data_IF_172225815615
#
_entry.id   IF_172225815615
#
_cell.length_a   1.000
_cell.length_b   1.000
_cell.length_c   1.000
_cell.angle_alpha   90.00
_cell.angle_beta   90.00
_cell.angle_gamma   90.00
#
_symmetry.space_group_name_H-M   'P 1'
#
loop_
_entity.id
_entity.type
_entity.pdbx_description
1 polymer ?
#
# COMPACT_ATOMS: atom_id res chain seq x y z
N UNK A 1 6.24 14.17 6.63
CA UNK A 1 5.48 13.59 5.87
C UNK A 1 5.64 13.34 4.42
N UNK A 2 5.65 12.31 3.90
CA UNK A 2 5.97 11.56 2.32
C UNK A 2 5.18 12.23 1.23
N UNK A 3 5.46 12.43 0.55
CA UNK A 3 4.67 12.95 -0.74
C UNK A 3 4.05 12.26 -1.41
N UNK A 4 2.46 12.78 -1.70
CA UNK A 4 1.66 11.80 -2.49
C UNK A 4 2.03 11.26 -3.86
N UNK A 5 3.21 11.59 -4.43
CA UNK A 5 3.74 11.03 -5.72
C UNK A 5 4.68 9.40 -4.98
N UNK A 6 5.43 9.59 -3.96
CA UNK A 6 6.00 8.53 -3.38
C UNK A 6 5.61 7.45 -2.51
N UNK A 7 4.71 8.20 -2.15
CA UNK A 7 3.52 7.23 -1.24
C UNK A 7 2.58 6.29 -2.17
N UNK A 8 2.50 6.73 -3.41
CA UNK A 8 1.83 6.02 -5.08
C UNK A 8 2.75 4.99 -5.58
N UNK A 9 4.18 5.44 -5.40
CA UNK A 9 5.10 4.59 -6.07
C UNK A 9 5.20 3.60 -5.43
N UNK A 10 5.61 3.49 -4.07
CA UNK A 10 5.01 1.95 -2.88
C UNK A 10 4.26 1.52 -2.67
N UNK A 11 2.97 2.25 -3.06
CA UNK A 11 1.25 1.90 -2.94
C UNK A 11 1.69 0.67 -4.22
N UNK A 12 2.24 1.16 -5.50
CA UNK A 12 1.98 0.59 -6.42
C UNK A 12 2.87 -0.82 -6.55
N UNK A 13 4.08 -1.00 -5.82
CA UNK A 13 4.89 -1.97 -5.72
C UNK A 13 4.15 -3.14 -4.52
N UNK A 14 3.37 -2.51 -3.66
CA UNK A 14 2.45 -3.65 -2.56
C UNK A 14 1.28 -3.91 -3.46
N UNK A 15 1.05 -3.08 -4.75
CA UNK A 15 -0.21 -3.98 -5.00
C UNK A 15 0.27 -4.88 -6.35
N UNK A 16 1.11 -4.96 -6.30
CA UNK A 16 1.84 -5.81 -7.62
C UNK A 16 1.93 -7.28 -6.76
N UNK A 17 2.68 -7.12 -4.95
CA UNK A 17 3.02 -7.76 -4.39
C UNK A 17 1.83 -8.59 -4.38
N UNK A 18 0.60 -7.79 -3.71
CA UNK A 18 -0.71 -8.13 -3.72
C UNK A 18 -1.16 -9.48 -4.58
N UNK A 19 -1.09 -9.06 -5.87
CA UNK A 19 -1.53 -9.54 -7.20
C UNK A 19 -0.63 -10.61 -7.22
N UNK A 20 0.72 -10.88 -6.94
CA UNK A 20 1.59 -11.76 -7.14
C UNK A 20 1.51 -13.33 -5.90
N UNK A 21 1.29 -12.47 -4.87
CA UNK A 21 0.74 -13.39 -4.20
C UNK A 21 -0.13 -14.67 -3.83
N UNK A 22 0.10 -16.27 -3.03
CA UNK A 22 -1.33 -16.66 -2.94
C UNK A 22 -1.49 -17.15 -1.87
N UNK A 23 -0.71 -16.15 -0.65
CA UNK A 23 -0.87 -15.77 0.88
C UNK A 23 -1.86 -15.08 1.09
N UNK A 24 -2.71 -15.45 1.61
CA UNK A 24 -4.13 -14.91 2.39
C UNK A 24 -3.32 -13.57 3.51
N UNK A 25 -2.55 -13.95 4.57
CA UNK A 25 -2.05 -13.06 5.21
C UNK A 25 -1.17 -12.13 5.14
N UNK A 26 -0.31 -12.38 3.89
CA UNK A 26 0.28 -11.56 2.68
C UNK A 26 -0.32 -10.18 2.15
N UNK A 27 -1.49 -11.38 1.66
CA UNK A 27 -2.14 -10.01 0.91
C UNK A 27 -2.91 -9.13 1.90
N UNK A 28 -3.60 -9.31 3.12
CA UNK A 28 -3.88 -8.45 4.17
C UNK A 28 -3.18 -7.58 4.42
N UNK A 29 -1.30 -8.10 4.67
CA UNK A 29 -0.47 -6.89 5.24
C UNK A 29 0.12 -5.77 4.10
N UNK A 30 -0.29 -6.53 2.61
CA UNK A 30 -0.12 -5.23 1.86
C UNK A 30 -0.94 -4.37 2.05
N UNK A 31 -2.55 -4.70 1.94
CA UNK A 31 -3.45 -3.89 1.60
C UNK A 31 -3.32 -3.00 3.13
N UNK A 32 -2.78 -3.37 4.50
CA UNK A 32 -2.36 -2.55 5.47
C UNK A 32 -1.92 -1.47 5.23
N UNK A 33 -0.58 -2.23 4.92
CA UNK A 33 0.73 -1.42 4.57
C UNK A 33 0.59 -0.08 3.93
N UNK A 34 -0.26 -0.46 2.48
CA UNK A 34 -0.73 0.47 2.06
C UNK A 34 -1.69 1.99 2.19
N UNK A 35 -2.45 1.32 3.34
CA UNK A 35 -3.24 2.12 4.04
C UNK A 35 -2.50 3.35 4.89
N UNK A 36 -1.32 2.43 5.55
CA UNK A 36 -0.72 3.59 6.33
C UNK A 36 0.01 4.25 5.73
N UNK A 37 0.69 4.18 4.44
CA UNK A 37 1.01 5.11 3.40
C UNK A 37 0.32 5.86 2.88
N UNK A 38 -0.91 5.91 2.65
CA UNK A 38 -2.04 6.61 2.39
C UNK A 38 -2.27 7.82 3.57
N UNK A 39 -2.18 7.32 4.69
CA UNK A 39 -2.46 7.99 5.96
C UNK A 39 -1.09 8.54 5.77
N UNK A 40 -0.14 8.49 5.95
CA UNK A 40 1.34 8.78 6.03
C UNK A 40 1.11 10.29 4.56
N UNK A 41 0.33 10.15 3.84
CA UNK A 41 0.47 11.18 2.73
C UNK A 41 -0.35 12.22 3.33
N UNK A 42 -1.63 11.98 3.56
CA UNK A 42 -3.10 12.79 3.87
C UNK A 42 -3.81 12.13 2.82
N UNK A 43 -3.74 11.20 2.01
CA UNK A 43 -5.02 10.48 0.75
C UNK A 43 -5.87 9.58 2.07
N UNK A 44 -6.82 9.22 2.17
CA UNK A 44 -8.01 8.28 2.29
C UNK A 44 -7.97 6.96 2.14
N UNK A 45 -7.74 6.53 3.16
CA UNK A 45 -7.87 4.78 2.86
C UNK A 45 -8.66 4.12 2.03
N UNK A 46 -8.21 3.13 1.78
CA UNK A 46 -8.86 2.35 0.77
C UNK A 46 -9.61 0.83 1.37
#
# INVERSE_FOLDING_TARGET
MISVEDANKIIAFLSAAYMATEDAQARDEFHRLANELRKASGQPTQ
#
